data_IF_915224006471
#
_entry.id   IF_915224006471
#
_cell.length_a   1.000
_cell.length_b   1.000
_cell.length_c   1.000
_cell.angle_alpha   90.00
_cell.angle_beta   90.00
_cell.angle_gamma   90.00
#
_symmetry.space_group_name_H-M   'P 1'
#
loop_
_entity.id
_entity.type
_entity.pdbx_description
1 polymer ?
#
# COMPACT_ATOMS: atom_id res chain seq x y z
N UNK A 1 -48.61 -69.47 42.92
CA UNK A 1 -47.07 -68.86 42.51
C UNK A 1 -47.09 -68.40 41.08
N UNK A 2 -47.88 -67.63 40.54
CA UNK A 2 -46.96 -67.35 39.29
C UNK A 2 -47.52 -66.20 38.35
N UNK A 3 -46.68 -64.57 39.34
CA UNK A 3 -47.13 -63.44 38.51
C UNK A 3 -45.75 -62.59 38.82
N UNK A 4 -44.56 -63.06 38.47
CA UNK A 4 -43.38 -62.05 38.72
C UNK A 4 -42.81 -61.97 37.76
N UNK A 5 -43.03 -63.04 36.50
CA UNK A 5 -41.99 -63.28 35.12
C UNK A 5 -42.61 -62.25 33.86
N UNK A 6 -43.92 -61.57 34.16
CA UNK A 6 -44.43 -60.61 32.92
C UNK A 6 -43.81 -59.03 33.06
N UNK A 7 -43.19 -58.77 34.52
CA UNK A 7 -43.16 -57.30 34.52
C UNK A 7 -42.05 -57.03 34.49
N UNK A 8 -40.81 -57.78 34.42
CA UNK A 8 -39.69 -57.36 33.87
C UNK A 8 -39.21 -57.56 32.26
N UNK A 9 -39.91 -58.25 31.42
CA UNK A 9 -39.80 -57.94 30.25
C UNK A 9 -39.90 -57.19 29.56
N UNK A 10 -41.57 -56.05 30.50
CA UNK A 10 -42.14 -54.82 29.85
C UNK A 10 -40.82 -54.13 30.11
N UNK A 11 -40.46 -53.99 31.39
CA UNK A 11 -39.34 -52.82 31.74
C UNK A 11 -38.44 -52.66 30.74
N UNK A 12 -37.36 -53.92 30.61
CA UNK A 12 -36.29 -53.73 29.14
C UNK A 12 -36.81 -53.43 27.85
N UNK A 13 -38.01 -53.57 27.38
CA UNK A 13 -38.60 -53.28 26.32
C UNK A 13 -38.51 -51.87 25.83
N UNK A 14 -39.18 -50.83 27.40
CA UNK A 14 -39.12 -49.21 27.21
C UNK A 14 -37.95 -49.02 27.28
N UNK A 15 -36.99 -49.23 28.57
CA UNK A 15 -35.71 -49.54 28.67
C UNK A 15 -34.92 -49.06 27.45
N UNK A 16 -35.10 -50.36 26.16
CA UNK A 16 -34.61 -50.47 25.08
C UNK A 16 -35.08 -49.47 23.92
N UNK A 17 -36.35 -48.98 23.64
CA UNK A 17 -37.28 -48.68 22.90
C UNK A 17 -36.72 -46.90 23.19
N UNK A 18 -36.50 -46.57 24.61
CA UNK A 18 -36.20 -45.07 24.70
C UNK A 18 -34.55 -44.62 24.72
N UNK A 19 -33.99 -45.57 24.90
CA UNK A 19 -32.72 -45.81 24.58
C UNK A 19 -32.07 -45.06 22.97
N UNK A 20 -32.95 -46.22 22.38
CA UNK A 20 -32.64 -46.16 20.98
C UNK A 20 -33.41 -44.62 19.98
N UNK A 21 -34.33 -44.41 20.72
CA UNK A 21 -35.00 -42.56 20.73
C UNK A 21 -34.09 -41.78 20.55
N UNK A 22 -33.26 -41.71 22.41
CA UNK A 22 -32.51 -41.06 22.59
C UNK A 22 -31.25 -40.80 21.48
N UNK A 23 -30.15 -41.93 21.33
CA UNK A 23 -29.60 -42.09 19.94
C UNK A 23 -30.24 -41.50 19.33
N UNK A 24 -31.07 -41.73 18.58
CA UNK A 24 -31.45 -41.06 16.96
C UNK A 24 -31.63 -39.49 17.20
N UNK A 25 -32.27 -39.01 18.43
CA UNK A 25 -32.14 -37.55 18.68
C UNK A 25 -30.99 -37.49 18.44
N UNK A 26 -30.08 -37.91 19.28
CA UNK A 26 -28.62 -37.16 19.95
C UNK A 26 -27.43 -37.11 18.01
N UNK A 27 -28.19 -37.89 17.44
CA UNK A 27 -27.55 -37.80 15.96
C UNK A 27 -27.81 -36.95 15.05
N UNK A 28 -29.28 -37.01 15.14
CA UNK A 28 -29.83 -35.79 14.34
C UNK A 28 -29.44 -34.64 14.65
N UNK A 29 -29.15 -34.08 15.98
CA UNK A 29 -28.14 -32.85 16.56
C UNK A 29 -27.20 -32.69 15.99
N UNK A 30 -26.35 -33.90 16.16
CA UNK A 30 -24.99 -33.77 16.19
C UNK A 30 -24.79 -33.58 14.61
N UNK A 31 -25.20 -34.15 13.44
CA UNK A 31 -25.74 -34.00 11.92
C UNK A 31 -26.21 -32.48 11.60
N UNK A 32 -27.12 -31.85 12.96
CA UNK A 32 -27.98 -30.63 12.34
C UNK A 32 -26.56 -29.99 12.46
N UNK A 33 -25.79 -30.02 13.63
CA UNK A 33 -24.61 -29.31 14.13
C UNK A 33 -23.10 -29.33 12.95
N UNK A 34 -23.13 -30.61 12.45
CA UNK A 34 -21.90 -30.40 11.66
C UNK A 34 -22.69 -29.71 10.24
N UNK A 35 -23.73 -29.67 9.63
CA UNK A 35 -23.97 -29.20 8.40
C UNK A 35 -23.84 -28.08 9.02
N UNK A 36 -24.51 -26.98 10.07
CA UNK A 36 -24.43 -26.02 9.92
C UNK A 36 -22.82 -25.75 10.19
N UNK A 37 -21.89 -25.88 10.56
CA UNK A 37 -20.19 -26.15 10.97
C UNK A 37 -19.89 -25.73 9.48
N UNK A 38 -20.38 -26.83 8.62
CA UNK A 38 -19.80 -26.73 7.37
C UNK A 38 -20.65 -25.44 6.53
N UNK A 39 -21.74 -25.26 6.67
CA UNK A 39 -21.96 -23.75 5.70
C UNK A 39 -21.54 -22.49 6.58
N UNK A 40 -20.92 -22.80 7.69
CA UNK A 40 -20.63 -21.20 8.39
C UNK A 40 -19.19 -21.21 7.82
N UNK A 41 -18.41 -22.16 7.86
CA UNK A 41 -16.88 -22.40 6.93
C UNK A 41 -17.10 -21.87 5.97
N UNK A 42 -18.13 -22.69 4.56
CA UNK A 42 -17.91 -21.96 3.70
C UNK A 42 -18.50 -20.54 3.01
N UNK A 43 -19.13 -20.07 4.16
CA UNK A 43 -19.17 -18.52 4.03
C UNK A 43 -18.17 -18.04 4.83
N UNK A 44 -17.27 -18.12 5.42
CA UNK A 44 -16.06 -17.42 5.55
C UNK A 44 -15.03 -17.70 4.89
N UNK A 45 -14.76 -18.90 4.09
CA UNK A 45 -13.83 -19.09 2.67
C UNK A 45 -14.37 -18.06 2.12
N UNK A 46 -15.57 -17.80 1.49
CA UNK A 46 -15.85 -16.69 -0.04
C UNK A 46 -15.36 -15.32 1.03
N UNK A 47 -16.41 -15.28 1.90
CA UNK A 47 -15.71 -13.96 2.98
C UNK A 47 -13.76 -13.58 2.64
N UNK A 48 -12.99 -14.38 3.12
CA UNK A 48 -11.95 -14.47 2.67
C UNK A 48 -11.44 -14.36 1.34
N UNK A 49 -11.80 -15.18 0.77
CA UNK A 49 -12.01 -14.55 -0.90
C UNK A 49 -11.86 -13.56 -1.50
N UNK A 50 -13.06 -13.28 -0.80
CA UNK A 50 -13.85 -11.40 -1.78
C UNK A 50 -12.60 -10.87 -1.20
N UNK A 51 -11.94 -11.05 0.45
CA UNK A 51 -11.58 -9.70 1.08
C UNK A 51 -10.03 -9.92 0.27
N UNK A 52 -9.21 -10.90 0.13
CA UNK A 52 -8.10 -11.53 -0.87
C UNK A 52 -8.35 -10.44 -2.33
N UNK A 53 -9.38 -10.57 -2.85
CA UNK A 53 -9.85 -10.28 -4.11
C UNK A 53 -10.03 -8.68 -3.95
N UNK A 54 -10.33 -7.88 -3.01
CA UNK A 54 -10.14 -6.63 -2.53
C UNK A 54 -8.91 -6.44 -2.46
N UNK A 55 -7.96 -6.94 -2.13
CA UNK A 55 -6.84 -6.44 -1.79
C UNK A 55 -5.98 -6.24 -3.01
N UNK A 56 -6.13 -7.40 -4.35
CA UNK A 56 -5.59 -7.21 -4.89
C UNK A 56 -5.35 -6.15 -6.18
N UNK A 57 -7.03 -5.95 -5.78
CA UNK A 57 -7.14 -4.29 -6.41
C UNK A 57 -6.96 -3.34 -5.67
N UNK A 58 -6.63 -2.77 -4.88
CA UNK A 58 -5.53 -2.24 -3.86
C UNK A 58 -4.33 -2.08 -4.23
N UNK A 59 -3.64 -3.39 -4.20
CA UNK A 59 -2.21 -3.76 -4.75
C UNK A 59 -2.47 -3.07 -5.82
N UNK A 60 -3.06 -3.02 -7.15
CA UNK A 60 -2.74 -2.87 -8.05
C UNK A 60 -2.77 -1.34 -8.33
N UNK A 61 -3.62 -0.69 -7.58
CA UNK A 61 -3.79 0.61 -7.58
C UNK A 61 -2.61 1.21 -6.95
N UNK A 62 -1.83 0.84 -5.50
CA UNK A 62 -0.53 1.06 -5.20
C UNK A 62 0.46 0.84 -6.05
N UNK A 63 0.66 -0.04 -6.91
CA UNK A 63 1.43 -0.40 -8.10
C UNK A 63 1.64 0.98 -8.82
N UNK A 64 0.37 1.19 -9.46
CA UNK A 64 -0.02 1.96 -10.41
C UNK A 64 0.70 3.93 -9.93
N UNK A 65 -0.12 4.02 -8.58
CA UNK A 65 0.85 5.23 -8.27
C UNK A 65 1.93 5.05 -7.88
N UNK A 66 2.66 4.17 -7.38
CA UNK A 66 4.53 4.47 -7.29
C UNK A 66 5.25 4.60 -8.73
N UNK A 67 4.36 3.59 -10.12
CA UNK A 67 5.12 4.18 -11.52
C UNK A 67 4.72 5.68 -11.40
N UNK A 68 3.63 6.39 -11.29
CA UNK A 68 3.15 7.68 -11.47
C UNK A 68 4.59 8.52 -10.68
N UNK A 69 4.52 8.54 -9.58
CA UNK A 69 5.64 8.51 -8.62
C UNK A 69 7.00 8.74 -9.20
N UNK A 70 7.45 7.61 -9.57
CA UNK A 70 8.35 6.91 -10.16
C UNK A 70 9.13 8.00 -11.57
N UNK A 71 8.20 7.97 -12.06
CA UNK A 71 7.51 8.83 -13.66
C UNK A 71 7.72 10.56 -13.43
N UNK A 72 7.08 10.76 -12.16
CA UNK A 72 7.12 12.50 -11.35
C UNK A 72 8.88 12.54 -11.40
N UNK A 73 9.52 11.99 -10.32
CA UNK A 73 10.72 11.70 -9.32
C UNK A 73 12.25 11.64 -10.39
N UNK A 74 11.72 10.97 -11.61
CA UNK A 74 12.77 10.89 -12.78
C UNK A 74 12.89 12.17 -13.46
N UNK A 75 11.52 12.98 -13.57
CA UNK A 75 11.32 14.15 -14.19
C UNK A 75 12.42 15.50 -13.47
N UNK A 76 12.05 15.00 -11.92
CA UNK A 76 12.69 16.10 -11.35
C UNK A 76 14.37 15.76 -11.07
N UNK A 77 14.79 14.69 -11.20
CA UNK A 77 15.85 14.06 -11.04
C UNK A 77 16.73 14.61 -11.95
N UNK A 78 16.18 14.43 -13.47
CA UNK A 78 16.84 14.91 -14.80
C UNK A 78 16.44 16.45 -14.49
N UNK A 79 16.11 17.83 -14.15
CA UNK A 79 16.06 18.68 -13.71
C UNK A 79 16.93 18.93 -13.38
N UNK A 80 17.30 18.41 -11.96
CA UNK A 80 18.58 18.44 -11.44
C UNK A 80 20.16 18.24 -11.98
N UNK A 81 20.21 17.60 -12.70
CA UNK A 81 21.10 17.50 -13.46
C UNK A 81 21.51 18.59 -14.69
N UNK A 82 20.32 18.82 -15.29
CA UNK A 82 20.36 19.98 -16.21
C UNK A 82 21.06 21.16 -15.72
N UNK A 83 20.27 21.69 -13.90
CA UNK A 83 20.91 22.68 -13.45
C UNK A 83 22.29 22.57 -12.58
N UNK A 84 22.61 21.68 -12.25
CA UNK A 84 23.91 21.34 -12.10
C UNK A 84 25.36 21.23 -13.53
N UNK A 85 24.93 20.63 -14.21
CA UNK A 85 25.79 21.10 -15.76
C UNK A 85 25.52 22.69 -16.03
N UNK A 86 24.48 23.37 -15.95
CA UNK A 86 24.25 24.95 -16.18
C UNK A 86 25.13 25.83 -15.14
N UNK A 87 25.40 24.71 -13.86
CA UNK A 87 26.14 25.86 -12.64
C UNK A 87 27.63 25.45 -13.42
N UNK A 88 27.74 24.18 -13.87
CA UNK A 88 29.60 24.52 -13.83
C UNK A 88 29.96 24.66 -15.20
N UNK A 89 28.92 24.57 -16.32
CA UNK A 89 29.44 25.37 -17.29
C UNK A 89 29.71 26.67 -17.56
N UNK A 90 29.24 27.52 -16.42
CA UNK A 90 29.04 28.96 -16.65
C UNK A 90 27.68 29.81 -17.34
N UNK A 91 26.40 28.92 -16.98
CA UNK A 91 25.41 29.33 -17.34
C UNK A 91 25.09 30.02 -19.29
N UNK A 92 25.09 29.07 -19.74
CA UNK A 92 24.17 28.14 -21.02
C UNK A 92 22.53 28.89 -21.14
N UNK A 93 21.74 28.35 -19.80
CA UNK A 93 20.35 28.33 -19.82
C UNK A 93 19.62 29.81 -19.75
N UNK A 94 18.78 30.02 -20.37
CA UNK A 94 17.61 31.26 -20.28
C UNK A 94 17.09 31.17 -18.74
N UNK A 95 16.61 32.48 -18.16
CA UNK A 95 16.33 32.68 -16.87
C UNK A 95 14.84 31.63 -16.76
N UNK A 96 14.03 31.78 -17.48
CA UNK A 96 13.02 31.29 -17.63
C UNK A 96 13.12 29.70 -17.72
N UNK A 97 14.40 28.81 -18.09
CA UNK A 97 14.71 27.38 -18.41
C UNK A 97 15.17 27.47 -16.60
N UNK A 98 16.11 28.17 -16.30
CA UNK A 98 16.89 28.11 -15.01
C UNK A 98 15.25 27.86 -13.87
N UNK A 99 14.25 28.95 -13.70
CA UNK A 99 13.71 28.84 -13.11
C UNK A 99 12.51 27.60 -13.10
N UNK A 100 12.04 27.22 -14.41
CA UNK A 100 11.64 26.17 -14.82
C UNK A 100 11.74 25.07 -14.34
N UNK A 101 13.01 24.69 -14.35
CA UNK A 101 14.15 22.89 -13.69
C UNK A 101 14.26 23.49 -12.25
N UNK A 102 14.30 24.91 -11.59
CA UNK A 102 14.31 24.81 -10.08
C UNK A 102 13.13 24.64 -9.68
N UNK A 103 11.62 24.82 -10.18
CA UNK A 103 10.63 24.18 -9.75
C UNK A 103 10.25 22.94 -10.13
N UNK A 104 10.70 22.16 -11.06
CA UNK A 104 10.60 21.14 -11.48
C UNK A 104 11.13 20.16 -10.47
N UNK A 105 12.52 20.26 -10.11
CA UNK A 105 13.22 20.04 -8.89
C UNK A 105 11.82 19.84 -7.33
N UNK A 106 11.47 20.91 -7.08
CA UNK A 106 10.66 21.43 -6.05
C UNK A 106 9.65 20.07 -6.61
N UNK A 107 9.15 19.75 -7.15
CA UNK A 107 7.77 19.11 -7.62
C UNK A 107 7.87 17.48 -7.02
N UNK A 108 9.33 17.14 -6.84
CA UNK A 108 9.83 15.71 -6.48
C UNK A 108 9.52 16.19 -4.61
N UNK A 109 8.55 16.87 -4.60
CA UNK A 109 7.56 16.87 -3.15
C UNK A 109 6.18 16.69 -3.26
N UNK A 110 6.34 14.87 -3.50
CA UNK A 110 5.46 14.31 -4.10
C UNK A 110 5.37 12.87 -3.50
N UNK A 111 4.77 12.25 -2.29
CA UNK A 111 5.23 11.02 -2.02
C UNK A 111 4.15 10.39 -1.85
N UNK A 112 4.14 8.83 -1.91
CA UNK A 112 3.30 7.72 -1.89
C UNK A 112 3.03 7.25 -0.24
N UNK A 113 1.56 7.46 -0.58
CA UNK A 113 1.05 7.00 0.84
C UNK A 113 -0.06 5.48 0.47
N UNK A 114 0.69 4.33 1.02
CA UNK A 114 0.11 3.06 0.60
C UNK A 114 -1.13 3.06 1.36
N UNK A 115 -2.09 2.48 0.54
CA UNK A 115 -3.57 1.97 1.24
C UNK A 115 -3.44 0.44 2.49
N UNK A 116 -3.54 0.90 3.47
CA UNK A 116 -3.59 -0.35 4.52
C UNK A 116 -5.51 -0.56 4.96
N UNK A 117 -6.42 -0.41 4.57
CA UNK A 117 -7.84 -0.16 5.06
C UNK A 117 -7.87 -1.95 5.16
N UNK A 118 -7.88 -2.65 3.61
CA UNK A 118 -8.42 -4.21 3.36
C UNK A 118 -7.28 -4.96 4.13
N UNK A 119 -6.04 -4.64 4.58
CA UNK A 119 -5.06 -5.54 5.10
C UNK A 119 -5.84 -5.46 6.61
N UNK A 120 -6.33 -3.78 7.35
CA UNK A 120 -6.72 -3.87 8.29
C UNK A 120 -7.81 -4.49 8.83
N UNK A 121 -8.74 -5.10 7.28
CA UNK A 121 -10.19 -5.41 7.88
C UNK A 121 -9.62 -6.82 7.55
N UNK A 122 -8.79 -7.70 6.53
CA UNK A 122 -8.28 -9.08 6.91
C UNK A 122 -7.86 -9.14 8.58
N UNK A 123 -7.21 -8.03 9.16
CA UNK A 123 -6.88 -8.71 10.59
C UNK A 123 -7.41 -9.00 11.43
N UNK A 124 -8.31 -7.60 11.29
CA UNK A 124 -9.82 -7.42 12.50
C UNK A 124 -10.66 -8.21 12.40
N UNK A 125 -11.00 -8.68 11.58
CA UNK A 125 -12.48 -9.46 10.81
C UNK A 125 -11.33 -11.12 11.26
N UNK A 126 -10.36 -11.27 11.70
CA UNK A 126 -9.95 -12.58 11.69
C UNK A 126 -9.69 -13.39 10.20
N UNK A 127 -10.29 -12.82 9.57
CA UNK A 127 -10.14 -13.68 7.84
C UNK A 127 -8.55 -13.80 8.04
N UNK A 128 -7.36 -13.07 8.28
CA UNK A 128 -6.07 -13.83 7.98
C UNK A 128 -5.75 -15.03 8.44
N UNK A 129 -6.24 -15.33 9.31
CA UNK A 129 -6.33 -16.80 9.98
C UNK A 129 -6.35 -18.23 9.04
N UNK A 130 -7.51 -17.53 8.17
CA UNK A 130 -7.95 -18.58 7.32
C UNK A 130 -7.17 -18.30 5.46
N UNK A 131 -6.42 -17.68 5.42
CA UNK A 131 -5.25 -17.84 4.53
C UNK A 131 -4.32 -18.97 4.77
N UNK A 132 -4.74 -20.15 3.27
CA UNK A 132 -3.83 -20.82 3.63
C UNK A 132 -2.14 -21.21 3.55
N UNK A 133 -1.89 -20.24 2.53
CA UNK A 133 -0.66 -20.02 2.42
C UNK A 133 0.21 -18.97 3.73
N UNK A 134 1.27 -19.60 4.70
CA UNK A 134 2.13 -19.17 5.47
C UNK A 134 2.84 -18.21 4.75
N UNK A 135 3.56 -18.20 3.68
CA UNK A 135 4.09 -17.08 3.23
C UNK A 135 3.32 -15.76 2.70
N UNK A 136 2.10 -16.20 2.38
CA UNK A 136 1.60 -14.80 2.23
C UNK A 136 1.03 -14.02 3.61
N UNK A 137 0.73 -14.99 4.42
CA UNK A 137 0.65 -14.11 5.57
C UNK A 137 2.25 -13.47 6.11
N UNK A 138 2.64 -14.11 6.19
CA UNK A 138 4.67 -13.16 6.45
C UNK A 138 4.82 -12.26 6.25
N UNK A 139 4.32 -12.05 4.14
CA UNK A 139 4.69 -10.92 3.53
C UNK A 139 3.76 -9.78 3.75
N UNK A 140 2.63 -10.59 3.95
CA UNK A 140 1.31 -9.18 4.67
C UNK A 140 1.88 -8.72 5.93
N UNK A 141 2.26 -9.15 6.99
CA UNK A 141 2.63 -8.98 7.93
C UNK A 141 4.21 -7.91 8.20
N UNK A 142 4.99 -8.32 7.18
CA UNK A 142 5.85 -8.14 7.10
C UNK A 142 6.24 -6.57 6.14
N UNK A 143 5.18 -6.60 5.06
CA UNK A 143 5.00 -5.25 4.41
C UNK A 143 4.41 -4.36 5.67
N UNK A 144 3.12 -4.42 5.69
CA UNK A 144 2.17 -3.89 6.61
C UNK A 144 2.91 -3.16 7.76
N UNK A 145 3.72 -3.66 8.43
CA UNK A 145 3.59 -3.25 10.01
C UNK A 145 5.45 -3.19 10.18
N UNK A 146 5.95 -3.11 8.86
CA UNK A 146 7.74 -2.97 8.79
C UNK A 146 8.33 -2.16 7.82
N UNK A 147 8.04 -2.54 6.87
CA UNK A 147 8.31 -2.00 5.35
C UNK A 147 7.95 -0.60 5.46
N UNK A 148 6.41 -0.13 5.43
CA UNK A 148 5.83 0.50 5.39
C UNK A 148 6.08 1.84 5.81
N UNK A 149 6.07 1.30 7.50
CA UNK A 149 6.58 2.07 8.47
C UNK A 149 7.76 3.26 8.59
N UNK A 150 8.71 1.85 8.08
CA UNK A 150 10.19 2.46 7.50
C UNK A 150 10.15 3.89 6.66
N UNK A 151 9.11 3.42 5.32
CA UNK A 151 9.20 4.22 4.31
C UNK A 151 8.09 5.33 4.84
N UNK A 152 7.34 5.46 5.71
CA UNK A 152 6.62 6.67 6.62
C UNK A 152 7.55 7.63 7.11
N UNK A 153 8.79 7.03 7.68
CA UNK A 153 9.60 7.63 8.53
C UNK A 153 10.26 8.22 7.84
N UNK A 154 10.68 7.71 6.32
CA UNK A 154 12.04 8.21 5.43
C UNK A 154 10.98 9.24 4.37
N UNK A 155 9.85 9.07 4.26
CA UNK A 155 8.93 9.93 3.41
C UNK A 155 8.77 11.28 4.22
N UNK A 156 8.39 11.48 5.31
CA UNK A 156 8.41 12.24 6.63
C UNK A 156 9.83 13.40 6.54
N UNK A 157 11.02 12.83 6.25
CA UNK A 157 12.42 13.71 6.30
C UNK A 157 12.49 13.98 4.52
N UNK A 158 11.81 13.16 3.71
CA UNK A 158 11.72 13.60 2.11
C UNK A 158 10.92 14.81 2.06
N UNK A 159 9.81 14.65 2.72
CA UNK A 159 8.92 15.80 2.16
C UNK A 159 8.97 16.53 2.84
N UNK A 160 10.07 16.87 4.41
CA UNK A 160 10.57 17.87 4.67
C UNK A 160 11.31 19.13 4.42
N UNK A 161 12.53 18.20 3.55
CA UNK A 161 13.41 18.77 2.55
C UNK A 161 12.90 19.84 1.74
N UNK A 162 11.59 18.78 0.87
CA UNK A 162 11.68 19.34 -0.05
C UNK A 162 10.69 20.60 0.00
N UNK A 163 9.87 20.85 1.62
CA UNK A 163 9.03 22.12 1.84
C UNK A 163 10.08 22.86 1.57
N UNK A 164 11.24 22.28 2.51
CA UNK A 164 12.19 23.50 3.00
C UNK A 164 12.87 24.43 1.57
N UNK A 165 12.98 23.25 0.43
CA UNK A 165 13.60 23.43 -0.69
C UNK A 165 12.45 24.58 -1.39
N UNK A 166 11.35 24.51 -1.45
CA UNK A 166 9.97 24.82 -2.24
C UNK A 166 10.27 26.53 -1.65
N UNK A 167 10.27 26.39 -0.23
CA UNK A 167 10.21 27.53 0.69
C UNK A 167 11.41 28.73 0.00
N UNK A 168 12.72 28.01 -0.23
CA UNK A 168 13.77 28.63 -0.40
C UNK A 168 13.45 29.58 -1.70
N UNK A 169 13.35 28.39 -2.81
CA UNK A 169 12.86 29.27 -4.19
C UNK A 169 12.32 30.22 -3.90
N UNK A 170 10.92 30.19 -3.20
CA UNK A 170 9.78 31.38 -3.70
C UNK A 170 10.69 32.58 -2.67
N UNK A 171 11.34 32.30 -1.94
CA UNK A 171 11.76 33.28 -1.03
C UNK A 171 12.96 34.39 -2.09
N UNK A 172 14.04 33.62 -2.55
CA UNK A 172 15.14 33.97 -2.91
C UNK A 172 14.80 34.15 -4.95
N UNK A 173 13.84 33.64 -5.32
CA UNK A 173 13.17 34.20 -6.52
C UNK A 173 12.00 34.47 -6.54
N UNK A 174 11.52 35.07 -5.96
CA UNK A 174 10.17 35.26 -5.51
C UNK A 174 9.19 34.58 -6.53
N UNK A 175 9.19 33.46 -6.30
CA UNK A 175 8.90 31.95 -7.34
C UNK A 175 7.01 32.04 -7.14
N UNK A 176 6.13 32.11 -8.03
CA UNK A 176 4.92 31.94 -7.91
C UNK A 176 4.71 30.85 -9.14
N UNK A 177 4.77 29.74 -9.01
CA UNK A 177 4.57 27.94 -9.77
C UNK A 177 3.21 27.63 -9.42
N UNK A 178 2.59 27.05 -10.48
CA UNK A 178 1.53 26.11 -10.31
C UNK A 178 1.90 24.48 -10.73
N UNK A 179 1.30 24.03 -10.06
CA UNK A 179 1.78 22.14 -10.44
C UNK A 179 0.47 21.60 -10.56
N UNK A 180 -0.40 22.37 -10.88
CA UNK A 180 -2.25 21.83 -11.05
C UNK A 180 -2.09 21.56 -12.75
N UNK A 181 -2.25 19.95 -13.02
CA UNK A 181 -2.31 19.68 -14.15
C UNK A 181 -3.84 20.09 -15.03
N UNK A 182 -3.52 20.83 -15.75
CA UNK A 182 -4.66 21.44 -16.59
C UNK A 182 -5.21 20.07 -17.25
N UNK A 183 -6.41 19.61 -17.86
CA UNK A 183 -6.85 18.74 -18.62
C UNK A 183 -6.25 18.22 -20.08
N UNK A 184 -5.43 19.33 -20.55
CA UNK A 184 -5.02 20.06 -21.99
C UNK A 184 -3.60 20.18 -21.88
N UNK A 185 -2.89 19.93 -20.84
CA UNK A 185 -1.62 20.72 -20.41
C UNK A 185 -0.81 19.30 -20.28
N UNK A 186 0.43 19.37 -21.33
CA UNK A 186 0.99 18.86 -21.38
C UNK A 186 2.71 19.10 -20.53
N UNK A 187 3.00 19.98 -19.99
CA UNK A 187 3.81 20.44 -19.12
C UNK A 187 3.24 20.29 -17.62
N UNK A 188 3.20 19.87 -16.40
CA UNK A 188 3.19 19.71 -15.38
C UNK A 188 3.54 20.80 -14.13
N UNK A 189 4.48 22.04 -15.00
CA UNK A 189 4.93 23.09 -14.38
C UNK A 189 4.36 24.19 -15.09
N UNK A 190 3.31 25.52 -14.41
CA UNK A 190 3.82 26.68 -14.71
C UNK A 190 4.10 27.68 -13.99
N UNK A 191 5.24 28.59 -14.92
CA UNK A 191 6.18 29.66 -14.00
C UNK A 191 4.58 30.90 -13.84
N UNK A 192 4.21 31.00 -13.07
CA UNK A 192 3.50 32.30 -13.51
C UNK A 192 4.00 33.72 -13.20
N UNK A 193 5.05 33.71 -12.54
CA UNK A 193 6.01 35.07 -11.97
C UNK A 193 7.19 34.53 -11.32
N UNK A 194 8.34 35.58 -11.65
CA UNK A 194 9.57 35.41 -11.04
C UNK A 194 10.12 36.40 -10.96
N UNK A 195 11.18 36.86 -10.33
CA UNK A 195 12.56 37.65 -10.09
C UNK A 195 13.81 37.39 -10.18
N UNK A 196 14.67 37.19 -10.76
CA UNK A 196 15.63 36.29 -11.25
C UNK A 196 16.86 36.28 -10.10
N UNK A 197 16.87 35.79 -9.14
CA UNK A 197 18.72 36.70 -8.13
C UNK A 197 19.89 35.94 -8.97
N UNK A 198 20.63 36.40 -9.74
CA UNK A 198 21.30 35.88 -10.03
C UNK A 198 22.54 35.81 -9.08
N UNK A 199 22.93 36.29 -7.76
CA UNK A 199 23.42 36.28 -6.78
C UNK A 199 23.32 34.75 -6.09
N UNK A 200 22.25 34.62 -5.26
CA UNK A 200 21.77 33.34 -4.85
C UNK A 200 22.04 32.40 -6.22
N UNK A 201 21.37 32.30 -7.13
CA UNK A 201 21.87 31.40 -8.27
C UNK A 201 23.24 30.99 -8.26
N UNK A 202 24.19 31.64 -8.16
CA UNK A 202 25.74 31.79 -8.28
C UNK A 202 26.55 30.99 -7.42
N UNK A 203 26.01 31.44 -5.71
CA UNK A 203 26.26 30.62 -4.76
C UNK A 203 26.63 29.05 -4.55
N UNK A 204 27.06 28.71 -3.50
CA UNK A 204 27.74 27.01 -3.33
C UNK A 204 26.40 26.77 -2.51
N UNK A 205 25.57 27.63 -1.77
CA UNK A 205 24.48 27.22 -1.42
C UNK A 205 23.14 26.39 -2.19
N UNK A 206 22.72 26.97 -3.73
CA UNK A 206 21.93 26.65 -4.45
C UNK A 206 22.50 25.16 -5.19
N UNK A 207 23.97 25.00 -5.66
CA UNK A 207 24.92 23.69 -5.78
C UNK A 207 24.23 22.92 -4.73
N UNK A 208 24.87 23.07 -3.50
CA UNK A 208 24.51 22.19 -2.36
C UNK A 208 23.54 21.57 -2.28
N UNK A 209 21.87 22.83 -2.36
CA UNK A 209 20.51 22.42 -2.36
C UNK A 209 20.21 21.10 -3.30
N UNK A 210 20.65 21.57 -4.90
CA UNK A 210 20.80 20.72 -6.35
C UNK A 210 20.86 19.11 -5.66
N UNK A 211 22.69 18.95 -5.06
CA UNK A 211 23.25 17.95 -4.89
C UNK A 211 22.28 16.84 -4.13
N UNK A 212 22.00 17.85 -3.10
CA UNK A 212 20.99 17.03 -1.75
C UNK A 212 19.72 16.84 -2.54
N UNK A 213 19.33 17.15 -3.52
CA UNK A 213 17.76 16.79 -4.03
C UNK A 213 18.23 15.60 -4.45
N UNK A 214 19.18 15.77 -5.76
CA UNK A 214 19.44 14.48 -6.91
C UNK A 214 19.53 13.30 -5.54
N UNK A 215 20.61 13.60 -5.05
CA UNK A 215 20.55 12.38 -3.53
C UNK A 215 19.25 11.77 -3.02
N UNK A 216 18.74 12.51 -2.85
CA UNK A 216 17.17 12.60 -1.83
C UNK A 216 16.01 11.80 -3.00
N UNK A 217 15.85 11.86 -4.08
CA UNK A 217 15.42 11.95 -5.15
C UNK A 217 16.16 10.27 -5.54
N UNK A 218 16.90 10.24 -5.88
CA UNK A 218 17.53 8.37 -6.51
C UNK A 218 17.54 7.74 -5.33
N UNK A 219 17.46 8.32 -3.90
CA UNK A 219 17.01 7.48 -2.74
C UNK A 219 15.68 7.03 -2.76
N UNK A 220 14.98 7.66 -2.68
CA UNK A 220 13.67 7.57 -2.86
C UNK A 220 12.83 6.92 -3.92
N UNK A 221 13.42 7.15 -5.01
CA UNK A 221 13.29 6.12 -6.28
C UNK A 221 13.57 4.81 -6.55
N UNK A 222 14.66 4.58 -5.59
CA UNK A 222 14.97 2.99 -5.23
C UNK A 222 14.94 2.83 -4.23
N UNK A 223 13.78 3.39 -3.06
CA UNK A 223 12.27 2.97 -2.17
C UNK A 223 11.25 2.38 -2.85
N UNK A 224 10.77 2.88 -3.86
CA UNK A 224 9.62 3.08 -4.67
C UNK A 224 9.35 2.02 -5.37
N UNK A 225 10.65 1.24 -6.18
CA UNK A 225 11.25 0.16 -6.81
C UNK A 225 11.20 -1.08 -5.56
N UNK A 226 11.94 -1.00 -4.78
CA UNK A 226 12.17 -1.93 -3.52
C UNK A 226 10.42 -2.33 -2.93
N UNK A 227 9.56 -1.54 -2.98
CA UNK A 227 7.71 -1.49 -2.80
C UNK A 227 7.42 -1.91 -3.81
N UNK A 228 7.00 -1.56 -5.05
CA UNK A 228 6.46 -1.89 -5.59
C UNK A 228 6.80 -3.32 -6.19
N UNK A 229 8.34 -3.97 -5.90
CA UNK A 229 8.35 -5.24 -6.12
C UNK A 229 7.57 -6.40 -5.45
N UNK A 230 7.66 -5.71 -3.78
CA UNK A 230 6.57 -6.14 -2.97
C UNK A 230 5.52 -6.51 -3.00
N UNK A 231 4.84 -5.57 -3.66
CA UNK A 231 3.27 -5.59 -3.97
C UNK A 231 3.26 -6.42 -5.37
N UNK A 232 3.93 -6.56 -6.02
CA UNK A 232 3.83 -7.04 -7.34
C UNK A 232 4.10 -8.89 -6.80
N UNK A 233 5.06 -9.20 -6.11
CA UNK A 233 4.94 -10.09 -5.61
C UNK A 233 3.76 -10.79 -4.47
N UNK A 234 3.11 -10.03 -3.68
CA UNK A 234 2.22 -10.07 -2.94
C UNK A 234 0.75 -10.43 -3.26
N UNK A 235 0.97 -9.71 -4.67
CA UNK A 235 -0.64 -9.65 -5.52
C UNK A 235 -0.32 -11.53 -6.29
N UNK A 236 0.94 -11.89 -6.38
CA UNK A 236 1.08 -13.30 -7.31
C UNK A 236 0.73 -13.80 -5.61
N UNK A 237 0.94 -14.17 -4.90
CA UNK A 237 0.46 -14.78 -3.76
C UNK A 237 -1.00 -14.82 -3.47
N UNK A 238 -1.62 -14.00 -3.15
CA UNK A 238 -2.83 -13.53 -3.44
C UNK A 238 -4.24 -13.93 -4.44
N UNK A 239 -2.96 -14.51 -5.90
CA UNK A 239 -4.06 -14.76 -6.78
C UNK A 239 -3.29 -16.59 -6.37
N UNK A 240 -2.55 -16.73 -5.84
CA UNK A 240 -2.80 -18.50 -5.71
C UNK A 240 -3.10 -18.77 -4.74
N UNK A 241 -3.60 -18.36 -3.98
CA UNK A 241 -4.31 -17.95 -2.24
C UNK A 241 -5.49 -18.04 -2.61
N UNK A 242 -6.41 -17.52 -3.64
CA UNK A 242 -7.94 -17.99 -4.17
C UNK A 242 -8.14 -18.69 -5.23
N UNK A 243 -7.29 -19.14 -6.14
CA UNK A 243 -7.27 -20.46 -6.84
C UNK A 243 -7.05 -21.91 -6.16
N UNK A 244 -6.38 -22.00 -5.20
CA UNK A 244 -6.19 -22.67 -4.62
C UNK A 244 -7.27 -23.16 -2.93
N UNK A 245 -8.36 -22.29 -3.18
CA UNK A 245 -9.20 -22.13 -2.09
C UNK A 245 -10.73 -22.93 -2.18
#
# INVERSE_FOLDING_TARGET
>A
MSTASTKTSSLRYFLIKYSFEFVVIIFGILISLLLEQNRQNRIEIDRKNNTVSQLINVIDEDINQINGFIYLQNFSLRSCDLILDNLKKKNTMTEDSIVYHLSSVGRALRSFFPQQGIFNQLVNSNLIKMINSEELKTKLFKLYNEDLKRHDVQTKEYDKFFLEYNYRLSENFFLQDSWIKKPDATDPVTIESYEFNQQYYGERKIFADIIESKSNIESYINQLYYLRDIFVDLKSLCLREIDES
#
